data_IF_967973739157
#
_entry.id   IF_967973739157
#
_cell.length_a   1.000
_cell.length_b   1.000
_cell.length_c   1.000
_cell.angle_alpha   90.00
_cell.angle_beta   90.00
_cell.angle_gamma   90.00
#
_symmetry.space_group_name_H-M   'P 1'
#
loop_
_entity.id
_entity.type
_entity.pdbx_description
1 polymer ?
#
# COMPACT_ATOMS: atom_id res chain seq x y z
N UNK A 1 -21.06 -14.37 17.85
CA UNK A 1 -22.28 -13.84 17.28
C UNK A 1 -21.92 -13.09 15.93
N UNK A 2 -23.00 -13.84 15.09
CA UNK A 2 -22.28 -13.67 13.91
C UNK A 2 -22.38 -12.39 13.40
N UNK A 3 -21.18 -11.71 12.69
CA UNK A 3 -21.79 -10.47 11.64
C UNK A 3 -22.34 -10.67 10.77
N UNK A 4 -23.38 -10.48 10.29
CA UNK A 4 -23.99 -9.71 9.31
C UNK A 4 -23.36 -8.98 8.83
N UNK A 5 -22.33 -9.12 8.36
CA UNK A 5 -22.42 -8.01 7.56
C UNK A 5 -23.00 -8.39 5.74
N UNK A 6 -23.39 -7.88 5.09
CA UNK A 6 -23.83 -8.49 3.21
C UNK A 6 -22.19 -9.29 3.07
N UNK A 7 -22.48 -10.55 2.53
CA UNK A 7 -21.52 -11.46 1.83
C UNK A 7 -20.98 -10.53 0.74
N UNK A 8 -19.69 -10.09 0.72
CA UNK A 8 -18.62 -10.21 -0.17
C UNK A 8 -18.86 -10.82 -0.87
N UNK A 9 -18.90 -10.40 -2.21
CA UNK A 9 -18.97 -11.20 -3.25
C UNK A 9 -17.38 -11.78 -3.68
N UNK A 10 -17.26 -13.15 -3.30
CA UNK A 10 -15.76 -13.50 -3.83
C UNK A 10 -15.19 -13.21 -5.24
N UNK A 11 -14.03 -12.39 -4.98
CA UNK A 11 -13.75 -12.45 -6.60
C UNK A 11 -13.72 -13.84 -7.17
N UNK A 12 -14.18 -13.80 -8.57
CA UNK A 12 -14.29 -14.85 -9.22
C UNK A 12 -12.13 -15.51 -9.26
N UNK A 13 -11.52 -16.23 -9.67
CA UNK A 13 -10.53 -17.07 -9.90
C UNK A 13 -10.06 -16.04 -10.86
N UNK A 14 -10.48 -15.90 -12.31
CA UNK A 14 -10.50 -15.30 -13.04
C UNK A 14 -9.76 -13.47 -13.03
N UNK A 15 -10.22 -13.18 -11.58
CA UNK A 15 -9.80 -11.60 -11.71
C UNK A 15 -8.09 -11.67 -11.03
N UNK A 16 -7.34 -12.71 -10.49
CA UNK A 16 -6.06 -12.62 -10.30
C UNK A 16 -5.05 -12.61 -11.01
N UNK A 17 -4.47 -11.71 -11.46
CA UNK A 17 -3.43 -12.11 -12.33
C UNK A 17 -1.98 -13.15 -11.74
N UNK A 18 -2.03 -14.06 -12.31
CA UNK A 18 -1.03 -15.10 -11.53
C UNK A 18 0.19 -14.34 -12.11
N UNK A 19 0.91 -14.21 -10.58
CA UNK A 19 2.32 -13.73 -10.22
C UNK A 19 2.46 -14.58 -9.28
N UNK A 20 3.05 -15.30 -9.19
CA UNK A 20 3.77 -16.48 -8.69
C UNK A 20 4.74 -15.85 -7.88
N UNK A 21 6.14 -14.91 -8.93
CA UNK A 21 7.16 -14.49 -8.45
C UNK A 21 7.74 -13.19 -8.02
N UNK A 22 8.58 -12.63 -7.16
CA UNK A 22 8.97 -11.25 -7.35
C UNK A 22 9.94 -11.11 -8.64
N UNK A 23 10.66 -12.21 -9.33
CA UNK A 23 10.92 -11.85 -10.48
C UNK A 23 10.01 -11.80 -12.17
N UNK A 24 8.66 -12.47 -12.48
CA UNK A 24 7.67 -11.83 -12.64
C UNK A 24 7.15 -10.25 -12.63
N UNK A 25 7.23 -9.79 -11.12
CA UNK A 25 6.53 -8.74 -11.20
C UNK A 25 7.34 -7.16 -12.34
N UNK A 26 8.84 -7.91 -11.96
CA UNK A 26 10.18 -6.72 -12.79
C UNK A 26 10.11 -7.39 -14.41
N UNK A 27 9.67 -8.45 -15.04
CA UNK A 27 10.05 -9.40 -16.38
C UNK A 27 9.75 -8.28 -17.32
N UNK A 28 9.32 -7.42 -17.22
CA UNK A 28 9.13 -6.53 -18.19
C UNK A 28 10.79 -5.14 -18.22
N UNK A 29 11.42 -5.26 -17.24
CA UNK A 29 12.34 -4.39 -16.87
C UNK A 29 13.57 -4.13 -18.13
N UNK A 30 13.63 -3.00 -18.40
CA UNK A 30 14.63 -2.35 -19.36
C UNK A 30 15.71 -1.42 -18.72
N UNK A 31 17.08 -1.64 -18.04
CA UNK A 31 17.78 -1.23 -17.75
C UNK A 31 18.90 -0.92 -18.89
N UNK A 32 18.91 -1.04 -20.13
CA UNK A 32 19.67 -0.75 -21.34
C UNK A 32 20.61 -1.87 -21.76
N UNK A 33 20.88 -2.72 -20.80
CA UNK A 33 21.84 -3.82 -20.79
C UNK A 33 20.98 -5.09 -20.45
N UNK A 34 21.54 -6.24 -21.76
CA UNK A 34 20.33 -7.61 -20.77
C UNK A 34 21.33 -8.18 -19.56
N UNK A 35 22.57 -7.81 -19.21
CA UNK A 35 23.46 -8.36 -17.95
C UNK A 35 22.82 -7.64 -17.01
N UNK A 36 22.81 -5.99 -16.81
CA UNK A 36 21.97 -5.51 -15.91
C UNK A 36 20.35 -5.94 -15.41
N UNK A 37 19.67 -5.99 -16.51
CA UNK A 37 18.71 -6.94 -16.19
C UNK A 37 18.39 -8.11 -15.51
N UNK A 38 19.15 -9.43 -16.26
CA UNK A 38 19.57 -9.99 -15.53
C UNK A 38 19.70 -9.91 -13.70
N UNK A 39 20.78 -9.31 -13.84
CA UNK A 39 21.18 -8.67 -12.46
C UNK A 39 20.27 -8.06 -11.42
N UNK A 40 19.24 -7.70 -12.47
CA UNK A 40 17.77 -6.68 -11.47
C UNK A 40 16.91 -8.29 -10.72
N UNK A 41 16.92 -8.94 -11.61
CA UNK A 41 15.58 -10.36 -12.02
C UNK A 41 16.81 -10.99 -10.44
N UNK A 42 18.11 -11.42 -10.76
CA UNK A 42 18.67 -12.00 -9.69
C UNK A 42 18.74 -11.21 -8.09
N UNK A 43 19.06 -9.89 -7.81
CA UNK A 43 18.71 -9.09 -6.95
C UNK A 43 17.31 -9.07 -6.77
N UNK A 44 16.37 -8.78 -6.86
CA UNK A 44 15.12 -9.08 -6.56
C UNK A 44 14.74 -10.36 -5.69
N UNK A 45 15.09 -11.04 -6.34
CA UNK A 45 15.49 -12.66 -5.90
C UNK A 45 15.39 -12.94 -4.43
N UNK A 46 17.15 -11.97 -4.20
CA UNK A 46 17.94 -12.59 -3.44
C UNK A 46 17.06 -11.51 -2.12
N UNK A 47 17.07 -10.49 -2.39
CA UNK A 47 16.51 -9.04 -0.97
C UNK A 47 15.10 -9.71 -0.77
N UNK A 48 14.46 -10.02 -1.87
CA UNK A 48 12.69 -10.72 -1.22
C UNK A 48 13.07 -11.93 -0.79
N UNK A 49 14.23 -12.53 -0.77
CA UNK A 49 14.07 -14.33 0.06
C UNK A 49 14.65 -13.15 1.53
N UNK A 50 16.03 -12.43 2.12
CA UNK A 50 15.93 -12.23 3.21
C UNK A 50 15.69 -10.73 3.29
N UNK A 51 14.45 -10.14 3.10
CA UNK A 51 14.07 -8.71 2.76
C UNK A 51 14.74 -7.75 4.40
N UNK A 52 15.27 -8.28 5.66
CA UNK A 52 15.55 -7.88 6.74
C UNK A 52 17.18 -8.36 6.90
N UNK A 53 17.74 -8.42 6.23
CA UNK A 53 19.30 -8.71 6.06
C UNK A 53 19.92 -7.80 5.47
N UNK A 54 20.87 -7.55 5.49
CA UNK A 54 21.59 -6.27 4.80
C UNK A 54 21.81 -6.37 3.56
N UNK A 55 22.09 -6.14 2.03
CA UNK A 55 22.36 -6.39 0.69
C UNK A 55 23.62 -7.30 0.61
N UNK A 56 24.69 -7.33 1.32
CA UNK A 56 26.11 -8.42 0.97
C UNK A 56 25.32 -9.80 2.27
N UNK A 57 24.45 -9.23 3.12
CA UNK A 57 24.24 -10.92 3.50
C UNK A 57 23.22 -11.57 2.81
N UNK A 58 22.33 -10.71 2.28
CA UNK A 58 20.45 -11.06 1.16
C UNK A 58 21.61 -11.96 0.05
N UNK A 59 22.59 -10.70 -0.33
CA UNK A 59 23.14 -11.30 -1.81
C UNK A 59 23.99 -12.83 -2.07
N UNK A 60 24.78 -12.36 -0.84
CA UNK A 60 25.96 -13.55 -0.49
C UNK A 60 26.87 -13.35 -1.50
N UNK A 61 28.37 -14.05 -0.63
CA UNK A 61 29.48 -14.13 -1.83
C UNK A 61 29.68 -12.22 -2.48
N UNK A 62 31.47 -11.97 -1.97
CA UNK A 62 31.67 -10.89 -2.50
C UNK A 62 31.45 -10.34 -4.19
N UNK A 63 31.75 -11.29 -5.32
CA UNK A 63 31.62 -11.07 -6.26
C UNK A 63 30.32 -10.50 -6.55
N UNK A 64 29.34 -10.99 -6.22
CA UNK A 64 27.83 -10.78 -6.08
C UNK A 64 27.30 -9.70 -5.53
N UNK A 65 27.91 -9.51 -4.36
CA UNK A 65 27.57 -8.24 -3.90
C UNK A 65 28.20 -7.40 -4.48
N UNK A 66 29.40 -7.07 -4.49
CA UNK A 66 30.05 -5.90 -5.84
C UNK A 66 29.38 -5.61 -6.70
N UNK A 67 28.61 -6.92 -7.80
CA UNK A 67 28.04 -6.52 -8.85
C UNK A 67 26.62 -5.99 -8.73
N UNK A 68 26.07 -6.22 -7.55
CA UNK A 68 24.79 -5.24 -7.06
C UNK A 68 25.08 -4.30 -7.10
N UNK A 69 26.43 -3.82 -5.92
CA UNK A 69 26.37 -2.09 -5.36
C UNK A 69 26.70 -1.17 -6.81
N UNK A 70 27.56 -2.47 -7.88
CA UNK A 70 27.72 -1.27 -9.35
C UNK A 70 26.57 -1.28 -9.94
N UNK A 71 25.18 -2.49 -10.03
CA UNK A 71 24.14 -1.84 -10.72
C UNK A 71 23.63 -0.74 -10.17
N UNK A 72 23.38 -0.76 -8.38
CA UNK A 72 22.73 0.57 -7.86
C UNK A 72 23.39 2.01 -8.16
N UNK A 73 24.14 1.65 -8.20
CA UNK A 73 25.52 2.65 -8.66
C UNK A 73 25.51 3.22 -9.90
N UNK A 74 25.08 2.85 -10.54
CA UNK A 74 24.95 3.13 -12.11
C UNK A 74 24.11 4.10 -12.77
N UNK A 75 24.48 4.97 -13.59
CA UNK A 75 23.71 6.21 -14.03
C UNK A 75 22.98 5.91 -14.99
N UNK A 76 23.04 5.02 -15.45
CA UNK A 76 21.34 4.28 -16.73
C UNK A 76 20.26 3.72 -15.60
N UNK A 77 20.90 3.59 -14.47
CA UNK A 77 19.96 2.66 -13.25
C UNK A 77 19.13 3.71 -12.94
N UNK A 78 17.60 3.31 -12.59
CA UNK A 78 17.35 4.45 -11.99
C UNK A 78 15.51 4.11 -11.30
N UNK A 79 15.04 4.67 -10.17
CA UNK A 79 14.23 3.58 -9.27
C UNK A 79 13.13 3.76 -10.55
N UNK A 80 13.03 4.59 -10.92
CA UNK A 80 11.77 4.91 -11.81
C UNK A 80 11.32 3.47 -12.90
N UNK A 81 12.71 3.02 -13.52
CA UNK A 81 12.87 2.37 -14.79
C UNK A 81 12.95 1.13 -13.79
N UNK A 82 13.04 0.82 -12.60
CA UNK A 82 13.02 -0.40 -11.64
C UNK A 82 11.48 -0.75 -11.37
N UNK A 83 10.99 0.34 -11.15
CA UNK A 83 9.48 0.37 -10.71
C UNK A 83 8.65 0.28 -11.46
N UNK A 84 8.82 0.62 -13.00
CA UNK A 84 7.95 0.29 -14.19
C UNK A 84 6.99 -0.44 -14.57
N UNK A 85 8.09 -1.90 -14.33
CA UNK A 85 7.31 -3.05 -14.79
C UNK A 85 6.61 -3.45 -13.85
N UNK A 86 7.01 -3.05 -12.71
CA UNK A 86 5.89 -3.44 -11.40
C UNK A 86 4.37 -2.58 -11.60
N UNK A 87 4.32 -1.48 -12.16
CA UNK A 87 3.53 -0.54 -11.98
C UNK A 87 2.53 -0.68 -13.54
N UNK A 88 3.22 -1.51 -14.51
CA UNK A 88 2.47 -2.09 -15.71
C UNK A 88 1.75 -3.27 -14.95
N UNK A 89 2.13 -4.17 -14.60
CA UNK A 89 2.06 -5.61 -13.69
C UNK A 89 0.63 -4.96 -12.86
N UNK A 90 0.78 -3.77 -11.89
CA UNK A 90 -0.21 -3.74 -11.58
C UNK A 90 -1.46 -2.87 -12.30
N UNK A 91 -0.94 -2.27 -13.44
CA UNK A 91 -2.25 -1.63 -14.00
C UNK A 91 -2.91 -2.43 -14.87
N UNK A 92 -2.22 -4.42 -15.08
CA UNK A 92 -3.12 -5.10 -15.70
C UNK A 92 -4.31 -5.64 -14.61
N UNK A 93 -3.69 -5.83 -13.34
CA UNK A 93 -4.07 -5.97 -12.44
C UNK A 93 -5.46 -4.85 -12.08
N UNK A 94 -5.35 -3.52 -11.66
CA UNK A 94 -6.17 -2.66 -11.87
C UNK A 94 -7.45 -2.78 -12.94
N UNK A 95 -7.43 -3.13 -13.83
CA UNK A 95 -8.16 -3.30 -15.15
C UNK A 95 -9.16 -4.62 -14.72
N UNK A 96 -8.69 -5.23 -14.01
CA UNK A 96 -9.74 -6.58 -13.75
C UNK A 96 -10.75 -5.82 -12.54
N UNK A 97 -10.43 -4.68 -12.01
CA UNK A 97 -11.79 -4.27 -10.66
C UNK A 97 -12.48 -3.39 -11.53
N UNK A 98 -13.77 -3.31 -10.96
CA UNK A 98 -14.85 -2.13 -11.79
C UNK A 98 -14.55 -0.67 -10.79
N UNK A 99 -14.10 -1.33 -9.21
CA UNK A 99 -13.47 0.41 -8.41
C UNK A 99 -12.06 0.01 -8.18
N UNK A 100 -11.33 1.02 -8.05
CA UNK A 100 -9.67 0.66 -7.46
C UNK A 100 -9.32 1.98 -6.65
N UNK A 101 -9.18 1.56 -5.51
CA UNK A 101 -8.87 3.12 -4.61
C UNK A 101 -6.95 2.72 -4.36
N UNK A 102 -6.60 4.12 -4.93
CA UNK A 102 -5.61 4.98 -4.81
C UNK A 102 -5.12 5.22 -3.85
N UNK A 103 -4.45 5.04 -2.84
CA UNK A 103 -4.01 5.18 -1.59
C UNK A 103 -3.15 5.86 -1.86
N UNK A 104 -2.72 7.67 -1.24
CA UNK A 104 -1.38 8.27 -1.61
C UNK A 104 -1.28 8.60 0.00
N UNK A 105 0.17 8.57 0.51
CA UNK A 105 0.60 9.49 2.22
C UNK A 105 1.94 9.50 1.58
N UNK A 106 2.81 10.18 2.33
CA UNK A 106 3.82 10.29 2.47
C UNK A 106 4.81 9.84 3.92
N UNK A 107 5.71 9.37 3.95
CA UNK A 107 6.54 8.63 4.93
C UNK A 107 8.08 9.76 4.73
N UNK A 108 8.78 9.79 5.87
CA UNK A 108 10.09 9.78 6.70
C UNK A 108 10.89 8.73 6.24
N UNK A 109 12.21 9.01 5.54
CA UNK A 109 13.17 7.56 5.88
C UNK A 109 14.47 8.31 6.27
N UNK A 110 14.62 7.79 7.44
CA UNK A 110 15.71 8.34 8.73
C UNK A 110 16.85 8.28 8.37
N UNK A 111 17.43 8.56 8.64
CA UNK A 111 19.03 8.57 8.04
C UNK A 111 20.14 9.36 8.98
N UNK A 112 19.37 9.52 10.05
CA UNK A 112 20.15 10.76 10.91
C UNK A 112 21.34 9.35 11.62
N UNK A 113 22.58 10.38 11.62
CA UNK A 113 23.72 9.44 12.11
C UNK A 113 24.83 8.52 10.96
N UNK A 114 23.83 9.02 9.79
CA UNK A 114 24.87 8.23 8.71
C UNK A 114 25.48 9.09 7.96
N UNK A 115 26.15 10.07 8.51
CA UNK A 115 26.89 10.98 7.81
C UNK A 115 27.57 11.56 6.32
N UNK A 116 27.95 10.30 6.34
CA UNK A 116 28.69 9.71 4.96
C UNK A 116 28.08 9.79 3.37
N UNK A 117 25.85 9.72 4.02
CA UNK A 117 25.57 9.80 2.84
C UNK A 117 25.19 10.84 2.50
N UNK A 118 25.77 11.15 0.80
CA UNK A 118 25.85 12.41 0.01
C UNK A 118 24.29 12.48 -0.98
N UNK A 119 23.95 13.59 -0.12
CA UNK A 119 22.33 13.99 -1.19
C UNK A 119 21.16 13.98 -0.18
N UNK A 120 21.35 13.46 1.22
CA UNK A 120 20.45 13.95 2.20
C UNK A 120 19.95 15.24 2.93
N UNK A 121 19.10 14.75 2.82
CA UNK A 121 18.18 16.55 2.63
C UNK A 121 18.08 16.28 4.75
N UNK A 122 16.69 17.35 4.87
CA UNK A 122 16.35 17.60 6.02
C UNK A 122 15.27 17.20 6.31
N UNK A 123 14.71 16.61 7.11
CA UNK A 123 13.22 16.00 7.74
C UNK A 123 12.39 16.88 8.15
N UNK A 124 11.50 16.88 8.86
CA UNK A 124 10.90 17.69 9.32
C UNK A 124 11.29 18.13 10.67
N UNK A 125 11.92 17.73 11.03
CA UNK A 125 12.68 18.08 12.61
C UNK A 125 14.12 18.24 11.86
N UNK A 126 14.52 19.57 12.43
CA UNK A 126 16.14 20.31 11.63
C UNK A 126 17.08 19.49 11.81
N UNK A 127 16.89 18.64 13.28
CA UNK A 127 18.17 18.15 13.26
C UNK A 127 18.10 16.19 12.97
N UNK A 128 17.33 16.00 12.16
CA UNK A 128 17.01 14.72 11.24
C UNK A 128 17.14 14.88 9.63
N UNK A 129 18.47 14.04 9.26
CA UNK A 129 18.41 13.93 7.78
C UNK A 129 17.97 12.97 7.54
N UNK A 130 17.40 12.85 5.79
CA UNK A 130 17.05 11.37 5.42
C UNK A 130 15.99 12.22 3.79
N UNK A 131 15.46 11.69 3.56
CA UNK A 131 14.38 11.69 2.12
C UNK A 131 13.07 11.41 2.65
N UNK A 132 11.75 11.71 1.93
CA UNK A 132 10.68 11.50 1.83
C UNK A 132 10.57 10.73 0.59
N UNK A 133 9.40 9.46 0.81
CA UNK A 133 8.70 8.73 0.05
C UNK A 133 7.57 8.60 -0.08
N UNK A 134 7.12 8.90 -0.98
CA UNK A 134 5.42 9.36 -1.32
C UNK A 134 4.70 8.45 -2.45
N UNK A 135 4.63 7.03 -2.24
CA UNK A 135 3.47 6.02 -3.18
C UNK A 135 2.44 6.10 -3.11
N UNK A 136 1.60 5.53 -3.92
CA UNK A 136 0.43 5.47 -4.95
C UNK A 136 0.20 3.79 -4.92
N UNK A 137 -0.53 3.57 -3.51
CA UNK A 137 -1.13 2.49 -3.71
C UNK A 137 -2.34 1.55 -4.21
N UNK A 138 -2.39 0.78 -5.20
CA UNK A 138 -3.50 0.41 -5.34
C UNK A 138 -4.70 -0.89 -4.54
N UNK A 139 -5.68 -0.08 -4.02
CA UNK A 139 -6.06 -1.27 -3.43
C UNK A 139 -7.65 -1.91 -3.94
N UNK A 140 -8.33 -2.83 -4.17
CA UNK A 140 -9.40 -2.91 -3.89
C UNK A 140 -10.61 -2.26 -2.78
N UNK A 141 -11.81 -2.13 -2.80
CA UNK A 141 -12.88 -2.13 -2.01
C UNK A 141 -12.98 -3.54 -0.77
N UNK A 142 -12.24 -4.56 -1.37
CA UNK A 142 -12.62 -5.60 -0.51
C UNK A 142 -10.81 -5.72 -0.47
N UNK A 143 -10.32 -4.83 0.29
CA UNK A 143 -8.64 -4.45 1.08
C UNK A 143 -7.56 -5.38 0.18
N UNK A 144 -7.50 -6.22 -1.02
CA UNK A 144 -6.57 -6.83 -1.76
C UNK A 144 -5.93 -5.50 -2.22
N UNK A 145 -4.76 -5.85 -1.87
CA UNK A 145 -3.36 -4.66 -2.45
C UNK A 145 -3.02 -5.13 -3.90
N UNK A 146 -3.35 -4.32 -4.99
CA UNK A 146 -2.61 -4.63 -6.51
C UNK A 146 -1.45 -4.45 -6.12
N UNK A 147 -0.95 -3.30 -5.94
CA UNK A 147 0.76 -2.73 -6.19
C UNK A 147 0.59 -1.78 -6.54
N UNK A 148 1.79 -1.36 -6.40
CA UNK A 148 2.23 0.50 -7.28
C UNK A 148 1.53 1.25 -8.14
N UNK A 149 1.44 2.08 -7.92
CA UNK A 149 0.86 2.76 -9.14
C UNK A 149 1.71 3.98 -9.72
N UNK A 150 2.57 4.53 -8.67
CA UNK A 150 3.48 5.61 -8.95
C UNK A 150 4.30 5.67 -7.23
N UNK A 151 5.56 6.09 -7.47
CA UNK A 151 6.37 6.29 -6.34
C UNK A 151 7.20 7.43 -6.64
N UNK A 152 7.65 8.54 -5.60
CA UNK A 152 8.39 9.66 -5.70
C UNK A 152 8.94 9.33 -4.44
N UNK A 153 10.58 9.59 -4.62
CA UNK A 153 11.42 10.08 -3.71
C UNK A 153 11.99 11.19 -3.70
N UNK A 154 12.43 12.07 -2.72
CA UNK A 154 12.97 13.70 -2.73
C UNK A 154 13.69 13.66 -1.35
N UNK A 155 14.81 14.29 -1.67
CA UNK A 155 14.93 15.33 -0.46
C UNK A 155 14.85 16.86 -0.27
N UNK A 156 14.66 17.00 0.68
CA UNK A 156 14.73 18.54 0.69
C UNK A 156 15.66 19.52 1.15
N UNK A 157 15.84 20.44 0.45
CA UNK A 157 16.78 21.13 0.63
C UNK A 157 17.20 21.93 1.80
N UNK A 158 18.67 22.47 2.13
CA UNK A 158 18.58 22.87 3.42
C UNK A 158 17.95 24.67 2.98
N UNK A 159 17.38 25.28 1.49
CA UNK A 159 17.46 26.72 2.04
C UNK A 159 16.25 26.44 0.68
N UNK A 160 14.90 26.84 0.70
CA UNK A 160 14.16 27.26 -0.28
C UNK A 160 13.37 25.86 -0.39
N UNK A 161 12.85 24.64 0.61
CA UNK A 161 11.59 23.68 0.60
C UNK A 161 10.72 24.02 -0.05
N UNK A 162 10.22 23.50 -1.09
CA UNK A 162 8.93 23.54 -1.87
C UNK A 162 7.68 22.89 -0.77
N UNK A 163 6.69 23.61 -1.19
CA UNK A 163 5.73 23.09 -0.14
C UNK A 163 5.52 21.30 -0.59
N UNK A 164 5.85 20.91 0.84
CA UNK A 164 5.00 19.61 0.36
C UNK A 164 3.76 19.07 -0.13
N UNK A 165 2.83 20.52 -0.37
CA UNK A 165 1.73 20.11 -0.45
C UNK A 165 1.42 19.92 -2.32
N UNK A 166 2.82 20.29 -3.06
CA UNK A 166 2.67 20.02 -4.65
C UNK A 166 2.53 18.67 -4.62
N UNK A 167 3.36 18.03 -4.45
CA UNK A 167 3.30 16.71 -4.13
C UNK A 167 2.19 15.39 -4.34
N UNK A 168 1.36 16.10 -3.09
CA UNK A 168 0.00 15.68 -2.90
C UNK A 168 -0.73 15.97 -4.67
N UNK A 169 -0.79 17.27 -5.45
CA UNK A 169 -1.37 17.77 -6.33
C UNK A 169 -0.92 17.15 -7.22
N UNK A 170 0.32 16.93 -7.70
CA UNK A 170 1.66 16.33 -8.75
C UNK A 170 0.85 15.12 -8.60
N UNK A 171 0.74 14.06 -7.31
CA UNK A 171 0.71 12.75 -7.39
C UNK A 171 -1.07 12.49 -7.75
N UNK A 172 -2.34 13.38 -7.16
CA UNK A 172 -3.62 13.58 -7.93
C UNK A 172 -3.52 13.79 -9.60
N UNK A 173 -2.81 14.57 -9.94
CA UNK A 173 -2.87 14.65 -11.46
C UNK A 173 -2.03 13.25 -12.48
N UNK A 174 -1.00 12.76 -11.24
CA UNK A 174 -0.68 11.21 -12.08
C UNK A 174 -2.05 10.44 -12.33
N UNK A 175 -2.51 10.54 -11.03
CA UNK A 175 -4.02 9.37 -10.76
C UNK A 175 -4.86 9.94 -12.06
N UNK A 176 -5.03 10.96 -12.37
CA UNK A 176 -6.22 11.04 -13.65
C UNK A 176 -5.32 11.10 -14.66
N UNK A 177 -3.81 10.68 -15.40
CA UNK A 177 -3.29 10.33 -16.30
C UNK A 177 -3.65 8.99 -16.38
N UNK A 178 -3.99 7.89 -15.40
CA UNK A 178 -3.81 6.85 -15.32
C UNK A 178 -5.02 6.63 -16.07
N UNK A 179 -5.98 7.48 -14.99
CA UNK A 179 -7.20 7.40 -15.13
C UNK A 179 -7.96 7.35 -17.06
N UNK A 180 -7.08 8.48 -17.68
CA UNK A 180 -7.42 8.68 -18.93
C UNK A 180 -6.65 7.51 -19.71
N UNK A 181 -5.37 6.92 -19.03
CA UNK A 181 -4.94 6.16 -20.08
C UNK A 181 -6.03 4.88 -19.98
N UNK A 182 -6.10 4.26 -18.72
CA UNK A 182 -7.25 3.06 -18.81
C UNK A 182 -8.63 3.49 -19.50
N UNK A 183 -9.20 4.38 -19.59
CA UNK A 183 -10.36 4.71 -20.65
C UNK A 183 -10.23 4.63 -22.10
N UNK A 184 -8.69 5.08 -22.26
CA UNK A 184 -8.16 5.08 -23.96
C UNK A 184 -8.41 3.93 -24.08
N UNK A 185 -7.82 2.71 -23.39
CA UNK A 185 -7.48 1.08 -23.13
C UNK A 185 -8.54 0.29 -23.60
N UNK A 186 -9.75 1.11 -23.22
CA UNK A 186 -11.24 0.43 -23.27
C UNK A 186 -11.80 -0.08 -21.76
N UNK A 187 -10.85 0.69 -20.52
CA UNK A 187 -11.08 -0.51 -19.55
C UNK A 187 -12.20 0.80 -18.29
N UNK A 188 -13.14 -0.31 -18.49
CA UNK A 188 -14.27 0.65 -17.39
C UNK A 188 -14.00 0.88 -15.75
N UNK A 189 -12.77 0.54 -15.52
CA UNK A 189 -12.19 0.98 -13.62
C UNK A 189 -12.30 2.02 -13.83
N UNK A 190 -13.41 2.49 -12.67
CA UNK A 190 -12.82 3.69 -11.94
C UNK A 190 -12.20 3.76 -10.96
N UNK A 191 -10.93 4.81 -10.61
CA UNK A 191 -10.36 5.21 -10.20
C UNK A 191 -10.84 5.93 -8.56
N UNK A 192 -10.36 5.97 -7.58
CA UNK A 192 -10.71 6.68 -6.34
C UNK A 192 -9.50 7.03 -5.65
N UNK A 193 -9.09 8.36 -5.81
CA UNK A 193 -7.68 8.78 -5.02
C UNK A 193 -8.17 8.96 -3.57
N UNK A 194 -7.36 8.85 -2.59
CA UNK A 194 -7.26 8.48 -1.30
C UNK A 194 -6.46 9.08 -0.54
N UNK A 195 -6.38 10.26 -0.05
CA UNK A 195 -5.54 11.01 1.71
C UNK A 195 -6.08 11.37 2.21
N UNK A 196 -4.96 11.27 3.73
CA UNK A 196 -5.42 12.18 4.59
C UNK A 196 -5.33 13.24 5.16
N UNK A 197 -5.63 13.62 5.88
CA UNK A 197 -5.70 15.21 6.45
C UNK A 197 -4.57 15.93 5.81
N UNK A 198 -3.43 16.10 4.98
CA UNK A 198 -2.35 16.83 4.72
C UNK A 198 -2.98 16.80 2.98
N UNK A 199 -3.79 15.57 2.63
CA UNK A 199 -4.05 15.97 1.07
C UNK A 199 -5.35 16.70 0.96
N UNK A 200 -5.98 17.05 2.29
CA UNK A 200 -6.98 18.06 2.22
C UNK A 200 -6.80 19.69 1.62
N UNK A 201 -6.20 19.52 0.11
CA UNK A 201 -6.50 20.60 -0.42
C UNK A 201 -6.60 20.96 -1.62
N UNK A 202 -7.42 22.66 -1.77
CA UNK A 202 -8.72 23.28 -2.73
C UNK A 202 -7.99 22.83 -3.95
N UNK A 203 -6.67 22.80 -4.13
CA UNK A 203 -6.32 22.51 -5.82
C UNK A 203 -6.18 21.33 -6.28
N UNK A 204 -6.56 20.46 -5.52
CA UNK A 204 -7.05 19.20 -5.90
C UNK A 204 -8.41 18.53 -6.35
N UNK A 205 -9.45 19.62 -5.36
CA UNK A 205 -10.23 20.03 -5.97
C UNK A 205 -10.86 20.32 -7.12
N UNK A 206 -10.11 21.82 -7.47
CA UNK A 206 -10.12 22.41 -8.51
C UNK A 206 -9.43 22.19 -9.76
N UNK A 207 -8.59 21.00 -9.51
CA UNK A 207 -7.89 20.39 -10.86
C UNK A 207 -9.16 19.49 -11.59
N UNK A 208 -9.40 18.47 -10.62
CA UNK A 208 -10.61 17.98 -11.29
C UNK A 208 -11.53 18.55 -11.80
N UNK A 209 -12.32 19.75 -11.36
CA UNK A 209 -12.78 20.68 -12.02
C UNK A 209 -12.79 21.00 -13.33
N UNK A 210 -11.36 21.39 -13.57
CA UNK A 210 -10.17 22.11 -14.63
C UNK A 210 -10.38 21.11 -15.62
N UNK A 211 -9.54 19.75 -15.39
CA UNK A 211 -9.89 18.65 -15.95
C UNK A 211 -11.06 18.47 -17.10
N UNK A 212 -12.31 17.99 -16.00
CA UNK A 212 -13.42 18.01 -16.63
C UNK A 212 -13.95 19.24 -17.52
N UNK A 213 -13.80 20.27 -17.13
CA UNK A 213 -14.12 21.59 -18.29
C UNK A 213 -13.08 21.37 -19.61
N UNK A 214 -12.39 20.59 -19.86
CA UNK A 214 -11.57 19.91 -21.32
C UNK A 214 -11.87 19.33 -21.87
N UNK A 215 -13.16 18.46 -21.09
CA UNK A 215 -13.46 17.04 -21.41
C UNK A 215 -13.17 16.12 -21.41
N UNK A 216 -11.76 16.31 -20.34
CA UNK A 216 -11.09 14.78 -20.10
C UNK A 216 -11.61 13.92 -18.92
N UNK A 217 -11.56 12.95 -18.76
CA UNK A 217 -11.99 12.30 -17.39
C UNK A 217 -11.14 12.57 -16.45
N UNK A 218 -11.15 13.05 -15.13
CA UNK A 218 -10.46 13.05 -14.19
C UNK A 218 -11.13 11.37 -12.98
N UNK A 219 -9.44 11.43 -12.19
CA UNK A 219 -10.10 10.27 -11.40
C UNK A 219 -11.20 11.03 -10.40
N UNK A 220 -11.67 9.93 -9.66
CA UNK A 220 -12.76 10.53 -8.58
C UNK A 220 -11.77 10.58 -7.15
N UNK A 221 -12.35 11.32 -6.12
CA UNK A 221 -11.12 10.98 -4.68
C UNK A 221 -12.32 11.45 -4.13
N UNK A 222 -11.57 10.86 -2.18
CA UNK A 222 -12.25 10.68 -0.99
C UNK A 222 -11.59 11.07 -0.12
N UNK A 223 -11.20 12.22 0.38
CA UNK A 223 -10.13 12.87 1.42
C UNK A 223 -10.84 12.94 2.77
N UNK A 224 -9.77 12.85 3.96
CA UNK A 224 -10.29 13.66 5.05
C UNK A 224 -9.96 14.57 5.31
N UNK A 225 -10.77 15.65 5.87
CA UNK A 225 -11.57 16.66 5.89
C UNK A 225 -10.22 17.63 7.05
N UNK A 226 -9.56 18.46 7.45
CA UNK A 226 -8.47 18.92 7.96
C UNK A 226 -8.93 20.36 8.00
N UNK A 227 -9.44 20.95 7.03
CA UNK A 227 -9.88 22.08 7.05
C UNK A 227 -11.67 22.37 7.21
N UNK A 228 -12.03 23.46 7.93
CA UNK A 228 -13.24 23.88 8.08
C UNK A 228 -14.23 24.82 7.04
N UNK A 229 -14.18 24.23 6.04
CA UNK A 229 -14.30 25.21 4.48
C UNK A 229 -15.20 26.23 4.54
N UNK A 230 -15.47 27.47 4.15
CA UNK A 230 -16.52 28.01 3.81
C UNK A 230 -17.06 27.75 2.73
N UNK A 231 -18.70 27.91 2.57
CA UNK A 231 -19.93 27.50 1.59
C UNK A 231 -20.04 28.71 0.69
N UNK A 232 -20.24 29.11 -0.55
CA UNK A 232 -20.88 29.76 -1.15
C UNK A 232 -22.34 30.28 -0.69
N UNK A 233 -22.90 29.63 -0.10
CA UNK A 233 -24.21 29.83 0.62
C UNK A 233 -23.90 30.32 1.89
N UNK A 234 -23.00 30.47 2.46
CA UNK A 234 -22.67 30.82 3.86
C UNK A 234 -22.71 29.87 4.73
N UNK A 235 -21.92 29.94 5.84
CA UNK A 235 -21.06 29.61 6.54
C UNK A 235 -20.43 28.50 6.48
N UNK A 236 -19.92 27.11 7.38
CA UNK A 236 -19.03 26.61 7.24
C UNK A 236 -19.22 25.07 7.08
N UNK A 237 -18.97 24.01 6.84
CA UNK A 237 -19.12 22.79 6.39
C UNK A 237 -19.51 21.68 7.75
N UNK A 238 -18.63 21.94 8.89
CA UNK A 238 -19.02 21.63 10.08
C UNK A 238 -20.45 21.75 10.39
N UNK A 239 -21.05 22.88 10.70
CA UNK A 239 -22.18 23.72 10.86
C UNK A 239 -23.23 22.97 10.59
N UNK A 240 -23.07 23.25 8.75
CA UNK A 240 -23.85 22.33 7.74
C UNK A 240 -24.25 20.86 8.24
N UNK A 241 -23.06 20.41 8.17
CA UNK A 241 -23.24 18.76 8.30
C UNK A 241 -23.90 18.26 9.71
N UNK A 242 -23.54 19.07 10.92
CA UNK A 242 -23.92 19.32 12.56
C UNK A 242 -25.66 18.77 12.18
N UNK A 243 -26.24 20.03 11.32
CA UNK A 243 -27.79 20.18 10.89
C UNK A 243 -28.35 19.45 9.39
N UNK A 244 -27.36 18.80 9.00
CA UNK A 244 -27.92 18.16 8.02
C UNK A 244 -28.98 15.93 8.57
N UNK A 245 -30.05 16.07 8.11
CA UNK A 245 -30.22 14.48 7.79
C UNK A 245 -29.47 13.72 8.49
N UNK A 246 -29.84 12.79 9.51
CA UNK A 246 -29.22 11.58 9.77
C UNK A 246 -29.44 10.59 8.56
N UNK A 247 -28.52 9.99 8.41
CA UNK A 247 -28.73 8.91 7.33
C UNK A 247 -29.24 7.62 8.34
N UNK A 248 -28.51 7.55 9.19
CA UNK A 248 -28.73 6.39 10.28
C UNK A 248 -27.52 5.91 10.97
N UNK A 249 -27.61 4.85 11.84
CA UNK A 249 -26.56 4.33 12.26
C UNK A 249 -25.41 3.46 11.70
N UNK A 250 -23.96 3.19 12.19
CA UNK A 250 -23.07 2.34 12.18
C UNK A 250 -22.55 1.51 12.87
N UNK A 251 -22.39 0.72 13.48
CA UNK A 251 -22.00 -0.04 14.91
C UNK A 251 -20.75 -0.72 14.17
N UNK A 252 -19.38 -0.70 14.98
CA UNK A 252 -18.48 -1.59 14.79
C UNK A 252 -17.52 -1.60 16.05
N UNK A 253 -16.93 -2.50 16.21
CA UNK A 253 -15.87 -3.22 17.98
C UNK A 253 -14.26 -2.33 17.56
N UNK A 254 -14.23 -1.30 18.21
CA UNK A 254 -12.98 -0.76 18.12
C UNK A 254 -12.10 -1.97 19.14
N UNK A 255 -11.03 -2.12 18.92
CA UNK A 255 -10.13 -3.20 19.52
C UNK A 255 -9.62 -1.95 20.34
N UNK A 256 -8.74 -3.23 21.79
CA UNK A 256 -7.98 -2.35 22.46
C UNK A 256 -6.59 -1.54 21.77
N UNK A 257 -6.52 -0.18 22.04
CA UNK A 257 -5.82 0.63 21.51
C UNK A 257 -4.10 1.20 22.56
N UNK A 258 -3.66 2.01 21.90
CA UNK A 258 -2.45 1.88 22.87
C UNK A 258 -3.16 2.92 24.24
N UNK A 259 -1.90 2.80 24.98
CA UNK A 259 -2.51 3.32 26.68
C UNK A 259 -3.84 2.48 27.01
N UNK A 260 -4.22 3.53 27.71
CA UNK A 260 -5.36 2.26 28.78
C UNK A 260 -6.79 2.29 28.12
N UNK A 261 -6.83 2.51 26.47
CA UNK A 261 -7.94 2.79 25.79
C UNK A 261 -8.47 1.07 25.58
N UNK A 262 -9.69 0.87 26.18
CA UNK A 262 -10.24 -0.60 26.23
C UNK A 262 -11.16 -1.16 24.63
N UNK A 263 -11.21 -1.83 24.59
CA UNK A 263 -12.30 -2.31 23.51
C UNK A 263 -13.27 -2.47 24.07
N UNK A 264 -14.15 -1.50 22.77
CA UNK A 264 -15.33 -1.42 22.93
C UNK A 264 -16.31 -1.45 21.55
N UNK A 265 -17.59 -1.29 21.40
CA UNK A 265 -18.65 -1.20 20.18
C UNK A 265 -18.37 0.06 20.60
N UNK A 266 -18.40 0.43 18.98
CA UNK A 266 -19.00 2.20 18.84
C UNK A 266 -19.94 2.17 18.01
N UNK A 267 -20.81 3.11 18.10
CA UNK A 267 -22.25 3.08 17.40
C UNK A 267 -22.22 5.01 16.92
N UNK A 268 -21.94 5.21 15.67
CA UNK A 268 -21.34 6.56 14.63
C UNK A 268 -23.04 6.97 14.28
N UNK A 269 -23.32 7.80 14.10
CA UNK A 269 -23.93 8.41 13.26
C UNK A 269 -23.83 8.92 11.85
N UNK A 270 -24.07 8.47 10.98
CA UNK A 270 -23.89 9.24 9.45
C UNK A 270 -24.63 10.41 9.10
N UNK A 271 -24.07 10.99 8.28
CA UNK A 271 -25.13 12.62 7.65
C UNK A 271 -24.09 12.74 6.83
N UNK A 272 -24.71 13.45 5.88
CA UNK A 272 -24.21 14.09 4.50
C UNK A 272 -24.99 15.06 4.23
N UNK A 273 -23.97 15.92 2.80
CA UNK A 273 -24.54 16.86 2.54
C UNK A 273 -23.46 16.93 0.47
N UNK A 274 -24.49 17.82 0.04
CA UNK A 274 -24.17 18.14 -1.13
C UNK A 274 -23.24 19.61 -1.03
N UNK A 275 -22.57 20.46 -0.88
CA UNK A 275 -22.40 22.46 -0.53
C UNK A 275 -21.01 22.58 -1.68
N UNK A 276 -21.07 23.46 -2.42
CA UNK A 276 -20.61 24.45 -2.84
C UNK A 276 -19.58 25.10 -1.95
N UNK A 277 -18.33 24.75 -2.33
CA UNK A 277 -17.52 25.34 -1.65
C UNK A 277 -16.64 26.56 -2.39
N UNK A 278 -16.53 27.23 -1.26
CA UNK A 278 -15.76 29.02 -1.32
C UNK A 278 -14.64 28.79 -1.70
N UNK A 279 -13.73 29.20 -3.01
CA UNK A 279 -12.57 29.10 -3.67
C UNK A 279 -11.51 29.41 -2.48
N UNK A 280 -10.17 28.84 -2.07
CA UNK A 280 -9.41 29.30 -0.95
C UNK A 280 -8.95 30.20 -1.49
N UNK A 281 -8.77 30.65 -3.03
CA UNK A 281 -7.75 32.02 -3.56
C UNK A 281 -8.83 32.16 -4.68
N UNK A 282 -8.39 33.68 -5.27
CA UNK A 282 -8.73 33.87 -6.49
C UNK A 282 -8.54 32.83 -7.65
N UNK A 283 -9.59 32.79 -8.61
CA UNK A 283 -8.92 32.30 -10.21
C UNK A 283 -9.72 31.03 -9.76
N UNK A 284 -9.63 29.93 -8.64
CA UNK A 284 -10.12 28.88 -8.57
C UNK A 284 -11.65 28.78 -8.82
N UNK A 285 -12.04 27.97 -9.47
CA UNK A 285 -13.55 27.23 -9.94
C UNK A 285 -14.09 27.15 -7.81
N UNK A 286 -15.03 27.06 -8.16
CA UNK A 286 -16.21 26.65 -7.16
C UNK A 286 -16.52 25.53 -7.19
N UNK A 287 -16.22 24.68 -6.16
CA UNK A 287 -16.08 23.04 -6.54
C UNK A 287 -16.95 22.49 -5.32
N UNK A 288 -18.19 22.01 -5.81
CA UNK A 288 -19.26 20.97 -5.62
C UNK A 288 -18.39 19.68 -4.67
N UNK A 289 -18.72 19.64 -3.37
CA UNK A 289 -18.25 18.46 -3.06
C UNK A 289 -19.57 17.49 -1.93
N UNK A 290 -19.53 16.27 -1.91
CA UNK A 290 -20.42 15.82 -1.04
C UNK A 290 -19.56 15.80 0.40
N UNK A 291 -19.88 16.33 1.74
CA UNK A 291 -19.36 15.77 2.87
C UNK A 291 -20.10 15.00 3.40
N UNK A 292 -19.26 13.67 4.08
CA UNK A 292 -20.14 13.05 5.11
C UNK A 292 -19.26 13.20 6.39
N UNK A 293 -20.26 13.10 7.23
CA UNK A 293 -19.74 12.95 8.77
C UNK A 293 -20.41 12.06 9.43
N UNK A 294 -19.52 10.84 10.18
CA UNK A 294 -19.45 9.95 10.98
C UNK A 294 -18.82 10.30 12.41
N UNK A 295 -20.02 10.21 13.27
CA UNK A 295 -19.77 10.59 14.67
C UNK A 295 -20.19 9.81 15.76
N UNK A 296 -19.74 9.74 16.71
CA UNK A 296 -19.62 8.79 17.82
C UNK A 296 -20.54 9.78 18.52
N UNK A 297 -22.19 9.41 18.97
CA UNK A 297 -22.98 10.45 20.01
C UNK A 297 -23.04 10.04 21.24
N UNK A 298 -22.31 8.95 21.69
CA UNK A 298 -22.67 8.50 23.12
C UNK A 298 -21.14 7.96 23.35
N UNK A 299 -19.99 8.58 23.12
CA UNK A 299 -18.35 8.12 23.97
C UNK A 299 -18.43 8.01 25.32
N UNK A 300 -17.45 7.08 26.00
CA UNK A 300 -17.11 6.56 27.43
C UNK A 300 -16.49 8.28 27.76
N UNK A 301 -17.32 8.46 29.19
CA UNK A 301 -16.90 9.42 30.32
C UNK A 301 -15.44 9.57 30.40
N UNK A 302 -15.00 10.93 29.62
CA UNK A 302 -13.92 11.68 29.48
C UNK A 302 -12.72 10.99 28.29
N UNK A 303 -13.58 10.25 27.31
CA UNK A 303 -13.11 10.33 26.06
C UNK A 303 -13.74 11.12 25.27
N UNK A 304 -13.11 11.59 24.12
CA UNK A 304 -13.45 12.17 23.12
C UNK A 304 -14.01 11.34 21.94
N UNK A 305 -15.34 11.78 21.76
CA UNK A 305 -15.93 10.67 20.47
C UNK A 305 -15.05 10.94 19.35
N UNK A 306 -15.06 9.47 18.60
CA UNK A 306 -14.96 9.37 17.22
C UNK A 306 -15.18 9.87 16.38
N UNK A 307 -14.55 10.73 15.35
CA UNK A 307 -15.08 11.43 14.74
C UNK A 307 -14.21 11.78 13.28
N UNK A 308 -14.85 11.67 12.62
CA UNK A 308 -14.48 11.91 10.71
C UNK A 308 -15.32 12.45 9.82
N UNK A 309 -14.59 13.35 9.17
CA UNK A 309 -15.11 13.86 8.40
C UNK A 309 -14.68 14.22 7.01
N UNK A 310 -15.17 12.92 5.93
CA UNK A 310 -14.72 13.12 4.59
C UNK A 310 -15.50 14.11 3.56
N UNK A 311 -14.54 14.23 2.45
CA UNK A 311 -15.10 15.11 1.80
C UNK A 311 -14.59 14.35 0.07
N UNK A 312 -15.63 14.25 -0.34
CA UNK A 312 -15.60 13.73 -2.02
C UNK A 312 -16.38 14.01 -2.85
N UNK A 313 -16.03 14.24 -4.55
CA UNK A 313 -17.22 14.76 -5.25
C UNK A 313 -18.01 13.68 -5.95
N UNK A 314 -18.27 12.07 -5.08
CA UNK A 314 -19.11 11.37 -5.50
C UNK A 314 -20.83 11.85 -4.64
N UNK A 315 -21.64 11.19 -5.41
CA UNK A 315 -22.95 11.30 -4.61
C UNK A 315 -22.89 10.37 -3.84
N UNK A 316 -23.57 10.84 -1.82
CA UNK A 316 -23.64 10.08 -1.52
C UNK A 316 -25.01 10.58 -0.83
N UNK A 317 -26.15 9.70 -1.23
CA UNK A 317 -27.32 9.98 -0.07
C UNK A 317 -27.91 8.93 0.84
N UNK A 318 -27.31 8.05 0.93
CA UNK A 318 -28.13 6.72 1.75
C UNK A 318 -27.16 6.59 2.17
N UNK A 319 -27.76 5.41 3.90
CA UNK A 319 -26.65 5.00 5.00
C UNK A 319 -25.49 3.91 3.72
N UNK A 320 -25.75 2.98 2.76
CA UNK A 320 -25.23 1.85 2.72
C UNK A 320 -24.43 2.86 1.81
N UNK A 321 -24.83 3.89 0.97
CA UNK A 321 -23.29 4.77 0.00
C UNK A 321 -22.86 5.28 1.08
N UNK A 322 -23.12 6.07 2.13
CA UNK A 322 -22.40 6.83 3.16
C UNK A 322 -21.20 5.52 3.75
N UNK A 323 -21.29 4.71 4.34
CA UNK A 323 -21.02 3.55 5.01
C UNK A 323 -20.11 2.99 3.80
N UNK A 324 -20.60 2.47 2.76
CA UNK A 324 -19.52 2.26 1.42
C UNK A 324 -18.04 3.32 1.64
N UNK A 325 -18.44 4.61 1.60
CA UNK A 325 -17.09 5.54 1.70
C UNK A 325 -16.55 5.52 2.61
N UNK A 326 -16.51 5.44 3.53
CA UNK A 326 -16.33 5.23 5.33
C UNK A 326 -15.21 3.99 5.17
N UNK A 327 -16.08 2.65 4.55
CA UNK A 327 -15.50 1.15 4.27
C UNK A 327 -13.88 1.24 3.33
N UNK A 328 -14.23 2.39 2.18
CA UNK A 328 -13.37 2.77 1.32
C UNK A 328 -11.79 3.67 1.84
N UNK A 329 -12.85 4.18 2.57
CA UNK A 329 -11.83 5.33 3.12
C UNK A 329 -10.58 4.48 4.32
N UNK A 330 -11.27 3.48 4.87
CA UNK A 330 -10.46 2.72 6.13
C UNK A 330 -9.54 2.10 4.99
N UNK A 331 -9.84 1.40 4.22
CA UNK A 331 -8.47 0.93 3.05
C UNK A 331 -7.58 1.30 2.86
N UNK A 332 -7.43 2.84 3.00
CA UNK A 332 -5.69 3.27 3.37
C UNK A 332 -5.03 2.87 4.21
N UNK A 333 -5.41 3.21 5.21
CA UNK A 333 -4.59 2.60 6.40
C UNK A 333 -3.53 1.14 6.14
N UNK A 334 -4.01 0.87 4.95
CA UNK A 334 -3.09 0.00 4.26
C UNK A 334 -1.71 0.67 3.86
N UNK A 335 -1.44 1.30 3.72
CA UNK A 335 -0.17 2.22 2.85
C UNK A 335 0.73 2.89 4.38
N UNK A 336 -0.29 2.76 5.58
CA UNK A 336 0.83 2.73 6.68
C UNK A 336 1.49 0.81 6.97
N UNK A 337 0.59 0.84 6.68
CA UNK A 337 1.08 -1.06 6.65
C UNK A 337 1.93 -1.31 5.77
N UNK A 338 1.86 -0.71 4.57
CA UNK A 338 2.97 -0.92 3.80
C UNK A 338 4.34 -0.29 4.41
N UNK A 339 4.65 0.88 4.70
CA UNK A 339 5.53 1.96 5.41
C UNK A 339 6.18 0.94 6.54
N UNK A 340 5.23 0.55 7.63
CA UNK A 340 5.74 -0.74 8.37
C UNK A 340 6.84 -1.88 7.95
N UNK A 341 5.73 -2.13 7.07
CA UNK A 341 6.82 -3.38 5.90
C UNK A 341 7.91 -3.06 5.68
N UNK A 342 8.03 -1.61 5.04
CA UNK A 342 9.46 -1.03 4.53
C UNK A 342 10.49 -0.99 5.31
N UNK A 343 10.22 0.05 6.53
CA UNK A 343 11.11 0.22 7.26
C UNK A 343 11.04 -0.51 8.33
N UNK A 344 10.27 -1.46 8.90
CA UNK A 344 10.72 -2.33 10.27
C UNK A 344 11.19 -3.80 9.50
N UNK A 345 10.22 -3.81 8.73
CA UNK A 345 10.75 -5.21 7.79
C UNK A 345 12.04 -5.46 6.43
N UNK A 346 11.97 -4.70 5.97
CA UNK A 346 12.89 -4.12 4.58
C UNK A 346 14.24 -3.70 5.46
N UNK A 347 13.70 -2.98 6.06
CA UNK A 347 14.38 -2.04 7.21
C UNK A 347 15.70 -1.27 6.04
N UNK A 348 15.16 -0.36 5.48
CA UNK A 348 15.59 0.35 4.61
C UNK A 348 15.99 1.40 5.23
N UNK A 349 16.01 2.27 6.77
CA UNK A 349 16.63 2.71 6.95
C UNK A 349 18.12 2.49 7.34
N UNK A 350 18.46 1.19 8.03
CA UNK A 350 19.55 0.68 7.82
C UNK A 350 20.41 0.75 6.98
N UNK A 351 19.95 0.53 5.79
CA UNK A 351 20.91 0.86 4.13
C UNK A 351 21.76 1.92 4.35
N UNK A 352 23.10 1.24 4.06
CA UNK A 352 24.77 1.77 3.95
C UNK A 352 24.91 2.42 2.43
N UNK A 353 24.96 2.80 1.91
CA UNK A 353 25.15 3.51 0.55
C UNK A 353 25.67 4.83 0.45
N UNK A 354 26.64 5.20 0.03
CA UNK A 354 27.43 6.38 -0.33
C UNK A 354 26.27 7.62 -0.46
N UNK A 355 25.60 7.22 -1.69
CA UNK A 355 24.74 8.73 -2.18
C UNK A 355 23.15 8.36 -2.11
N UNK A 356 22.41 9.25 -2.00
CA UNK A 356 21.20 8.62 -2.49
C UNK A 356 20.26 8.38 -3.17
N UNK A 357 20.97 8.83 -4.91
CA UNK A 357 20.71 7.74 -5.71
C UNK A 357 20.73 6.32 -5.81
N UNK A 358 21.75 5.97 -5.13
CA UNK A 358 21.60 4.48 -4.82
C UNK A 358 20.55 3.64 -3.88
N UNK A 359 20.48 5.13 -3.21
CA UNK A 359 19.69 4.18 -1.74
C UNK A 359 17.97 4.13 -2.63
N UNK A 360 17.60 5.46 -3.28
CA UNK A 360 16.33 5.22 -4.23
C UNK A 360 16.50 4.26 -5.06
N UNK A 361 17.51 4.04 -5.86
CA UNK A 361 17.38 2.35 -6.68
C UNK A 361 17.29 1.29 -5.51
N UNK A 362 17.50 1.19 -4.74
CA UNK A 362 17.49 -0.25 -3.41
C UNK A 362 16.29 -0.23 -3.19
N UNK A 363 15.95 1.23 -2.72
CA UNK A 363 14.27 1.29 -2.60
C UNK A 363 13.27 0.68 -3.49
N UNK A 364 13.52 1.48 -4.91
CA UNK A 364 12.25 0.14 -5.87
C UNK A 364 12.15 -0.99 -5.58
N UNK A 365 13.39 -1.63 -5.32
CA UNK A 365 13.49 -3.07 -5.34
C UNK A 365 12.57 -3.39 -3.92
N UNK A 366 13.04 -2.39 -3.08
CA UNK A 366 12.33 -2.94 -1.39
C UNK A 366 11.09 -2.38 -1.42
N UNK A 367 10.38 -1.53 -2.33
CA UNK A 367 8.91 -1.22 -2.26
C UNK A 367 8.39 -2.23 -2.66
N UNK A 368 8.87 -3.30 -4.27
CA UNK A 368 8.44 -4.20 -4.46
C UNK A 368 7.76 -5.71 -3.79
N UNK A 369 9.32 -5.37 -2.97
CA UNK A 369 8.92 -6.55 -1.74
C UNK A 369 8.52 -6.43 -0.93
N UNK A 370 7.91 -5.41 -0.31
CA UNK A 370 7.26 -4.71 0.71
C UNK A 370 5.76 -4.91 0.53
N UNK A 371 5.39 -4.57 -0.78
CA UNK A 371 4.08 -4.86 -1.15
C UNK A 371 3.69 -6.45 -1.35
N UNK A 372 4.51 -7.04 -1.96
CA UNK A 372 4.44 -8.47 -1.95
C UNK A 372 4.02 -8.91 -0.76
N UNK A 373 4.57 -8.78 0.74
CA UNK A 373 4.57 -9.07 2.18
C UNK A 373 2.94 -8.61 2.37
N UNK A 374 2.80 -7.34 2.02
CA UNK A 374 1.75 -6.97 2.42
C UNK A 374 0.39 -7.22 1.73
N UNK A 375 0.72 -8.02 -0.14
CA UNK A 375 -0.51 -8.59 -0.87
C UNK A 375 -0.49 -10.17 -0.28
N UNK A 376 0.32 -10.71 0.63
CA UNK A 376 0.07 -12.26 1.23
C UNK A 376 -0.38 -12.12 2.46
N UNK A 377 -0.10 -10.96 2.95
CA UNK A 377 -1.20 -10.23 4.11
C UNK A 377 -2.49 -10.31 4.18
N UNK A 378 -2.93 -9.55 3.08
CA UNK A 378 -4.37 -8.98 2.86
C UNK A 378 -5.20 -10.66 1.72
N UNK A 379 -4.44 -11.20 0.93
CA UNK A 379 -4.76 -12.32 0.22
C UNK A 379 -4.92 -13.40 1.59
N UNK A 380 -4.73 -13.88 2.99
CA UNK A 380 -4.92 -14.84 3.54
C UNK A 380 -5.44 -14.32 4.53
N UNK A 381 -6.18 -13.11 4.51
CA UNK A 381 -7.52 -12.72 5.03
C UNK A 381 -8.59 -12.54 4.71
N UNK A 382 -8.24 -11.89 3.42
CA UNK A 382 -9.75 -11.47 2.85
C UNK A 382 -10.09 -12.84 2.09
N UNK A 383 -8.77 -13.30 1.38
CA UNK A 383 -9.15 -14.48 0.39
C UNK A 383 -8.66 -15.81 0.96
N UNK A 384 -8.94 -16.34 1.88
CA UNK A 384 -8.50 -17.53 3.14
C UNK A 384 -8.52 -18.87 1.79
N UNK A 385 -9.21 -19.35 1.12
CA UNK A 385 -9.87 -20.33 0.29
C UNK A 385 -9.29 -20.30 -1.11
N UNK A 386 -8.18 -19.38 -1.61
CA UNK A 386 -8.11 -19.32 -2.54
C UNK A 386 -6.85 -20.41 -2.45
N UNK A 387 -6.19 -20.98 -3.61
CA UNK A 387 -5.34 -22.14 -4.11
C UNK A 387 -3.96 -21.22 -3.43
N UNK A 388 -3.31 -22.17 -2.47
CA UNK A 388 -1.72 -21.21 -2.72
C UNK A 388 -0.53 -21.15 -3.76
N UNK A 389 -0.87 -21.87 -4.69
CA UNK A 389 0.00 -22.00 -5.67
C UNK A 389 -0.81 -20.79 -6.88
N UNK A 390 -1.39 -19.53 -6.52
CA UNK A 390 -1.53 -18.49 -7.18
C UNK A 390 -0.89 -17.43 -6.82
N UNK A 391 -0.09 -17.79 -5.79
CA UNK A 391 1.36 -16.80 -5.07
C UNK A 391 2.10 -17.55 -4.66
N UNK A 392 2.78 -18.43 -4.28
CA UNK A 392 3.35 -18.96 -3.60
C UNK A 392 3.67 -19.98 -5.12
N UNK A 393 5.04 -20.10 -5.45
CA UNK A 393 5.95 -21.36 -6.26
C UNK A 393 6.02 -22.79 -5.58
N UNK A 394 5.51 -23.47 -6.57
CA UNK A 394 5.29 -25.14 -5.93
C UNK A 394 6.50 -25.52 -4.91
N UNK A 395 7.74 -24.84 -5.56
CA UNK A 395 8.63 -25.44 -4.38
C UNK A 395 9.01 -24.65 -2.86
N UNK A 396 8.39 -23.56 -2.81
CA UNK A 396 8.01 -22.87 -1.64
C UNK A 396 7.09 -23.63 -0.87
N UNK A 397 6.05 -23.72 -1.48
CA UNK A 397 4.42 -24.20 -0.04
C UNK A 397 5.00 -25.61 -0.04
N UNK A 398 5.59 -26.81 -1.13
CA UNK A 398 6.07 -27.99 -0.56
C UNK A 398 7.04 -27.78 0.44
N UNK A 399 8.12 -27.30 0.30
CA UNK A 399 8.97 -26.95 1.03
C UNK A 399 8.41 -26.87 2.44
N UNK A 400 7.31 -25.38 2.89
CA UNK A 400 6.81 -25.50 4.06
C UNK A 400 5.87 -26.13 4.61
N UNK A 401 5.18 -26.77 3.77
CA UNK A 401 3.99 -27.99 3.54
C UNK A 401 4.88 -29.13 4.49
N UNK A 402 5.79 -29.45 4.04
CA UNK A 402 6.74 -30.68 4.55
C UNK A 402 7.63 -30.36 5.70
N UNK A 403 8.15 -29.38 5.93
CA UNK A 403 8.79 -29.67 7.44
C UNK A 403 7.66 -28.76 8.19
N UNK A 404 6.55 -28.26 7.84
CA UNK A 404 5.67 -28.10 9.10
C UNK A 404 4.61 -29.44 9.25
N UNK A 405 4.28 -30.22 8.51
CA UNK A 405 3.29 -31.09 8.60
C UNK A 405 4.21 -32.54 8.73
N UNK A 406 5.86 -32.85 8.45
CA UNK A 406 6.30 -33.84 8.30
C UNK A 406 5.64 -35.12 7.65
N UNK A 407 5.06 -34.47 6.42
CA UNK A 407 4.46 -35.45 5.71
C UNK A 407 4.52 -35.02 4.09
N UNK A 408 4.14 -35.63 3.19
CA UNK A 408 4.29 -35.23 1.63
C UNK A 408 3.26 -34.48 1.30
N UNK A 409 3.47 -33.89 0.54
CA UNK A 409 2.77 -32.40 -0.08
C UNK A 409 1.58 -33.30 -0.61
N UNK A 410 0.44 -32.43 -0.73
CA UNK A 410 -0.84 -33.18 -1.48
C UNK A 410 -0.79 -32.92 -2.63
N UNK A 411 -1.21 -33.30 -3.96
CA UNK A 411 -1.15 -33.23 -5.37
C UNK A 411 -1.92 -31.87 -5.46
N UNK A 412 -2.96 -31.65 -4.61
CA UNK A 412 -3.87 -30.41 -5.04
C UNK A 412 -2.99 -29.62 -4.31
N UNK A 413 -2.28 -28.67 -4.17
CA UNK A 413 -2.37 -27.12 -3.50
C UNK A 413 -3.40 -26.49 -2.09
N UNK A 414 -2.54 -26.46 -0.97
CA UNK A 414 -3.46 -25.97 -0.52
C UNK A 414 -4.07 -24.97 -0.44
N UNK A 415 -4.98 -24.31 0.83
CA UNK A 415 -5.23 -22.98 1.00
C UNK A 415 -4.38 -22.12 1.28
N UNK A 416 -4.57 -20.40 0.86
CA UNK A 416 -3.98 -19.05 1.12
C UNK A 416 -3.58 -19.54 2.56
N UNK A 417 -4.90 -19.56 3.41
CA UNK A 417 -4.67 -19.36 4.34
C UNK A 417 -3.85 -20.10 5.29
N UNK A 418 -4.03 -21.48 4.52
CA UNK A 418 -3.25 -22.90 5.19
C UNK A 418 -1.74 -22.55 5.30
N UNK A 419 -0.95 -22.00 4.14
CA UNK A 419 0.27 -22.19 3.84
C UNK A 419 1.02 -20.43 4.36
N UNK A 420 -0.41 -19.36 4.34
CA UNK A 420 0.11 -18.50 5.15
C UNK A 420 0.18 -18.63 6.49
N UNK A 421 -0.46 -19.38 7.13
CA UNK A 421 -0.63 -19.48 8.55
C UNK A 421 1.10 -20.68 8.84
N UNK A 422 0.95 -21.85 8.16
CA UNK A 422 1.93 -22.15 8.58
C UNK A 422 3.76 -21.42 8.08
N UNK A 423 3.64 -20.76 7.26
CA UNK A 423 4.88 -19.29 7.06
C UNK A 423 4.72 -18.75 8.42
N UNK A 424 4.06 -18.03 8.78
CA UNK A 424 3.88 -17.04 9.90
C UNK A 424 4.33 -17.63 11.26
N UNK A 425 3.83 -19.12 10.75
CA UNK A 425 4.62 -20.16 12.35
C UNK A 425 5.78 -19.45 12.48
N UNK A 426 6.51 -19.71 11.27
CA UNK A 426 8.15 -19.65 11.81
C UNK A 426 8.79 -18.56 12.09
N UNK A 427 7.66 -17.13 11.74
CA UNK A 427 7.75 -16.22 12.37
C UNK A 427 7.22 -15.68 13.67
N UNK A 428 6.81 -16.86 14.28
CA UNK A 428 6.55 -16.86 15.96
C UNK A 428 4.85 -16.40 15.58
N UNK A 429 4.25 -16.64 14.81
CA UNK A 429 2.76 -16.97 15.29
C UNK A 429 2.08 -18.15 15.72
N UNK A 430 1.51 -18.17 16.72
CA UNK A 430 1.14 -19.06 17.56
C UNK A 430 0.26 -20.04 17.02
N UNK A 431 -0.64 -19.16 16.10
CA UNK A 431 -2.17 -19.42 15.37
C UNK A 431 -3.45 -20.78 16.71
N UNK A 432 -2.75 -19.98 18.22
CA UNK A 432 -4.29 -20.25 19.34
C UNK A 432 -5.36 -19.56 19.07
N UNK A 433 -6.57 -20.47 19.12
CA UNK A 433 -7.90 -19.87 19.25
C UNK A 433 -8.29 -18.39 19.77
N UNK A 434 -8.40 -17.66 18.98
CA UNK A 434 -8.19 -16.23 18.98
C UNK A 434 -7.07 -15.57 18.59
N UNK A 435 -6.39 -15.98 17.94
CA UNK A 435 -5.09 -14.70 17.20
C UNK A 435 -5.37 -14.53 16.18
N UNK A 436 -6.47 -14.80 15.49
CA UNK A 436 -7.12 -13.96 14.21
C UNK A 436 -5.98 -14.46 13.05
N UNK A 437 -5.98 -13.43 12.23
CA UNK A 437 -5.13 -13.37 10.74
C UNK A 437 -3.79 -13.43 11.49
N UNK A 438 -2.45 -13.99 11.13
CA UNK A 438 -1.17 -13.61 10.75
C UNK A 438 -1.27 -12.09 10.81
N UNK A 439 -0.39 -11.19 11.04
CA UNK A 439 0.30 -9.82 11.08
C UNK A 439 1.35 -9.71 9.58
N UNK A 440 1.47 -9.01 9.26
CA UNK A 440 3.01 -8.61 7.98
C UNK A 440 4.16 -8.99 8.70
N UNK A 441 4.11 -8.64 10.01
CA UNK A 441 5.95 -9.29 10.71
C UNK A 441 6.07 -10.69 10.74
N UNK A 442 5.21 -11.52 11.17
CA UNK A 442 5.14 -12.94 11.66
C UNK A 442 5.12 -13.61 9.94
N UNK A 443 4.98 -12.69 8.91
CA UNK A 443 5.22 -13.22 7.61
C UNK A 443 5.69 -13.33 6.82
N UNK A 444 6.66 -11.81 6.61
CA UNK A 444 8.37 -11.43 6.35
C UNK A 444 9.12 -12.42 7.16
N UNK A 445 8.95 -12.57 8.45
CA UNK A 445 9.94 -13.26 9.04
C UNK A 445 9.80 -14.52 8.74
N UNK A 446 8.63 -15.01 8.77
CA UNK A 446 8.60 -16.74 8.28
C UNK A 446 9.19 -16.92 6.62
N UNK A 447 8.75 -15.38 5.60
CA UNK A 447 8.74 -16.04 4.50
C UNK A 447 10.59 -16.42 4.16
N UNK A 448 11.54 -15.34 5.14
CA UNK A 448 12.77 -15.81 4.99
C UNK A 448 13.06 -17.14 5.80
N UNK A 449 12.68 -17.72 6.34
CA UNK A 449 12.76 -19.53 6.67
C UNK A 449 12.59 -20.11 5.73
N UNK A 450 10.87 -19.47 4.97
CA UNK A 450 11.13 -20.61 3.57
C UNK A 450 11.56 -20.96 2.61
N UNK A 451 12.89 -19.80 2.51
CA UNK A 451 13.98 -19.58 1.70
C UNK A 451 15.27 -20.95 2.20
N UNK A 452 15.19 -20.86 3.11
CA UNK A 452 15.91 -22.00 4.08
C UNK A 452 15.93 -22.93 4.05
N UNK A 453 14.14 -23.63 3.76
CA UNK A 453 13.58 -25.02 3.31
C UNK A 453 14.19 -25.30 2.38
N UNK A 454 13.40 -24.45 1.04
CA UNK A 454 14.09 -24.79 -0.04
C UNK A 454 15.10 -25.06 -0.69
N UNK A 455 15.98 -24.27 -0.01
CA UNK A 455 17.36 -24.60 -0.21
C UNK A 455 18.19 -25.69 0.31
N UNK A 456 17.26 -26.09 1.66
CA UNK A 456 17.79 -27.85 2.30
C UNK A 456 17.00 -28.52 1.25
N UNK A 457 15.89 -28.60 0.95
CA UNK A 457 15.14 -29.37 0.35
C UNK A 457 16.06 -29.89 -1.33
N UNK A 458 16.29 -28.99 -1.95
CA UNK A 458 17.51 -28.87 -3.08
C UNK A 458 18.18 -29.52 -2.83
N UNK A 459 19.52 -28.84 -1.68
CA UNK A 459 20.57 -29.83 -1.63
C UNK A 459 20.51 -31.10 -1.35
N UNK A 460 19.25 -31.52 -0.75
CA UNK A 460 18.69 -33.35 -0.50
C UNK A 460 18.75 -33.79 -1.52
N UNK A 461 18.25 -33.06 -2.84
CA UNK A 461 17.77 -33.84 -4.06
C UNK A 461 19.10 -34.25 -4.66
N UNK A 462 20.12 -33.19 -4.34
CA UNK A 462 21.69 -33.58 -5.04
C UNK A 462 22.34 -34.81 -4.77
N UNK A 463 22.10 -34.20 -3.17
CA UNK A 463 22.67 -35.69 -2.06
C UNK A 463 22.30 -37.23 -2.63
N UNK A 464 20.61 -37.46 -3.28
CA UNK A 464 20.35 -38.60 -3.40
C UNK A 464 20.80 -38.84 -4.77
N UNK A 465 20.34 -37.29 -5.80
CA UNK A 465 21.16 -38.14 -7.01
C UNK A 465 22.49 -39.03 -7.56
N UNK A 466 23.14 -38.23 -6.43
CA UNK A 466 24.63 -38.26 -6.33
C UNK A 466 24.70 -40.03 -6.23
N UNK A 467 23.58 -40.73 -5.37
CA UNK A 467 24.12 -41.83 -4.46
C UNK A 467 23.12 -43.30 -4.91
N UNK A 468 22.69 -42.61 -6.81
CA UNK A 468 22.17 -43.84 -8.04
C UNK A 468 23.34 -43.67 -8.98
#
# INVERSE_FOLDING_TARGET
>A
MNNNLPAVSVPNESTFVETCTLAEEISGIDLGDKRRNSRAFTMIEQLGSQPSNSIPTAIGGWSETQSAYNLLANEQVGAQKILEPHYNTTLQRVKQHSVVLLAQDTTELDYTGKSDIVGLGTLNYENRRGLYLHPTLAITPERISLGLMDSWSWTRPFENADKESIRWVEGYERVCEIQQQLQTEGASTQLVYMADREGDLYDIFAKRERVMQRGEIAADWLIRSKHDRNTEEGGKIRSLLEKAPCLGEITFNLPKGRGNRKARSVTQTLRTISIPLSPSKDGLPVVTVTAILAQEELPPKGEKPIQWILLTNLTVQTLEEASEKLDWYLCRWQIEVFFKILKSGCKVEELQLEHVDRIENALAFYQIIAWRVLYLTMLGRECPELPCDLVFEKQEWQAVYIVTKKEHPPETPPSIDEIVRMVASYGGFLNRKGDGFPGPQTIWIGLQRCRDFVLGVEAQKVLIERRL
#
